data_IF_141288573167
#
_entry.id   IF_141288573167
#
_cell.length_a   1.000
_cell.length_b   1.000
_cell.length_c   1.000
_cell.angle_alpha   90.00
_cell.angle_beta   90.00
_cell.angle_gamma   90.00
#
_symmetry.space_group_name_H-M   'P 1'
#
loop_
_entity.id
_entity.type
_entity.pdbx_description
1 polymer ?
#
# COMPACT_ATOMS: atom_id res chain seq x y z
N UNK A 1 7.03 12.25 5.00
CA UNK A 1 6.76 11.89 3.48
C UNK A 1 5.26 10.28 3.79
N UNK A 2 6.33 9.38 3.53
CA UNK A 2 4.93 8.44 3.44
C UNK A 2 4.04 7.78 4.28
N UNK A 3 4.27 8.76 6.08
CA UNK A 3 2.67 8.35 6.90
C UNK A 3 2.25 9.32 6.63
N UNK A 4 2.25 10.47 5.94
CA UNK A 4 1.26 11.79 5.05
C UNK A 4 0.62 11.00 3.94
N UNK A 5 1.39 10.48 3.22
CA UNK A 5 0.29 9.98 2.06
C UNK A 5 -0.53 8.27 2.53
N UNK A 6 -0.16 8.05 3.18
CA UNK A 6 -1.34 6.88 4.10
C UNK A 6 -2.31 7.85 4.79
N UNK A 7 -2.22 8.92 5.39
CA UNK A 7 -3.04 9.60 6.03
C UNK A 7 -3.79 10.38 4.77
N UNK A 8 -3.27 10.84 3.84
CA UNK A 8 -3.72 11.62 2.77
C UNK A 8 -4.93 10.27 1.96
N UNK A 9 -4.43 9.03 1.68
CA UNK A 9 -5.14 8.27 1.07
C UNK A 9 -6.86 7.63 2.04
N UNK A 10 -5.89 7.89 3.25
CA UNK A 10 -7.24 7.32 4.61
C UNK A 10 -8.46 8.35 4.19
N UNK A 11 -8.03 10.17 4.28
CA UNK A 11 -8.71 10.71 4.02
C UNK A 11 -9.46 11.33 2.79
N UNK A 12 -9.07 10.58 1.32
CA UNK A 12 -9.10 10.90 0.27
C UNK A 12 -10.53 9.71 0.12
N UNK A 13 -10.47 8.32 0.65
CA UNK A 13 -10.93 7.45 0.30
C UNK A 13 -12.49 7.59 1.25
N UNK A 14 -11.86 8.30 2.61
CA UNK A 14 -12.92 8.44 3.63
C UNK A 14 -12.73 7.37 4.29
N UNK A 15 -12.25 6.54 4.30
CA UNK A 15 -11.64 5.33 4.92
C UNK A 15 -11.41 5.35 6.48
N UNK A 16 -10.88 3.94 6.80
CA UNK A 16 -10.55 3.77 8.07
C UNK A 16 -9.35 3.02 8.09
N UNK A 17 -8.42 3.71 8.60
CA UNK A 17 -6.43 2.80 8.79
C UNK A 17 -6.73 1.55 9.58
N UNK A 18 -7.12 0.39 8.94
CA UNK A 18 -6.46 -1.10 9.93
C UNK A 18 -5.39 -1.37 10.29
N UNK A 19 -4.63 -0.67 9.20
CA UNK A 19 -3.21 -0.70 9.53
C UNK A 19 -2.06 -0.34 9.12
N UNK A 20 -0.82 0.39 9.11
CA UNK A 20 0.07 0.63 8.19
C UNK A 20 1.87 0.35 8.75
N UNK A 21 1.94 -0.39 8.07
CA UNK A 21 3.66 -0.50 8.80
C UNK A 21 5.15 -0.07 7.78
N UNK A 22 5.73 -0.10 8.64
CA UNK A 22 7.70 0.48 8.09
C UNK A 22 7.88 -1.15 7.46
N UNK A 23 7.99 -0.70 5.97
CA UNK A 23 8.79 -1.61 5.42
C UNK A 23 10.13 -1.31 4.46
N UNK A 24 10.09 -1.81 3.80
CA UNK A 24 11.39 -1.29 2.65
C UNK A 24 11.66 -2.82 1.56
N UNK A 25 12.44 -1.82 0.34
CA UNK A 25 12.19 -2.46 -0.90
C UNK A 25 13.31 -2.29 -1.41
N UNK A 26 14.95 -2.99 -1.53
CA UNK A 26 16.26 -2.86 -1.72
C UNK A 26 16.47 -1.83 -1.72
N UNK A 27 16.34 -1.45 -0.18
CA UNK A 27 17.33 -0.42 0.46
C UNK A 27 16.27 1.14 0.70
N UNK A 28 15.71 0.61 -0.39
CA UNK A 28 14.19 1.70 -0.74
C UNK A 28 13.21 1.59 0.66
N UNK A 29 13.36 3.05 1.57
CA UNK A 29 12.13 3.10 2.41
C UNK A 29 10.80 2.80 1.99
N UNK A 30 9.84 2.36 2.26
CA UNK A 30 8.60 1.97 2.10
C UNK A 30 7.31 2.20 3.07
N UNK A 31 6.21 2.25 2.77
CA UNK A 31 4.96 1.89 3.62
C UNK A 31 4.17 1.30 3.18
N UNK A 32 3.45 -0.14 3.88
CA UNK A 32 2.57 -1.38 3.79
C UNK A 32 1.37 0.12 4.48
N UNK A 33 0.17 -0.27 3.72
CA UNK A 33 -1.17 -0.11 4.28
C UNK A 33 -1.87 -0.76 4.17
N UNK A 34 -3.36 -1.03 4.75
CA UNK A 34 -4.61 -1.17 4.73
C UNK A 34 -5.44 -0.29 4.98
N UNK A 35 -6.06 -0.40 4.34
CA UNK A 35 -7.43 0.99 4.66
C UNK A 35 -9.18 0.18 4.15
N UNK A 36 -9.67 0.52 5.45
CA UNK A 36 -11.13 -0.04 5.21
C UNK A 36 -12.01 1.14 4.25
N UNK A 37 -12.54 0.69 3.37
CA UNK A 37 -13.38 1.13 2.44
C UNK A 37 -14.91 1.15 2.81
N UNK A 38 -16.04 1.46 2.67
CA UNK A 38 -17.32 0.95 2.37
C UNK A 38 -17.55 -0.35 1.90
N UNK A 39 -17.44 -1.70 2.27
CA UNK A 39 -17.85 -2.84 1.64
C UNK A 39 -16.96 -3.55 0.95
N UNK A 40 -15.36 -2.67 0.92
CA UNK A 40 -13.99 -3.23 0.42
C UNK A 40 -12.69 -3.03 1.65
N UNK A 41 -11.80 -3.55 1.35
CA UNK A 41 -10.33 -3.02 1.84
C UNK A 41 -9.87 -2.62 0.39
N UNK A 42 -8.60 -1.52 0.52
CA UNK A 42 -7.85 -1.02 -0.46
C UNK A 42 -6.29 -1.78 0.62
N UNK A 43 -5.58 -2.41 -0.45
CA UNK A 43 -4.03 -2.69 0.14
C UNK A 43 -3.20 -1.54 -0.75
N UNK A 44 -1.86 -1.07 -0.35
CA UNK A 44 -1.33 -0.15 -0.92
C UNK A 44 0.56 -0.70 -0.04
N UNK A 45 1.30 -0.23 -0.89
CA UNK A 45 2.70 -0.57 -0.83
C UNK A 45 3.43 0.78 -1.63
N UNK A 46 3.84 1.30 -0.77
CA UNK A 46 4.77 2.74 -1.16
C UNK A 46 6.08 3.17 -0.55
N UNK A 47 6.93 3.52 -1.88
CA UNK A 47 8.07 2.96 -1.77
C UNK A 47 8.56 4.36 -2.37
N UNK A 48 9.61 5.15 -1.45
CA UNK A 48 10.71 6.71 -2.33
C UNK A 48 11.96 6.38 -2.68
N UNK A 49 12.54 6.61 -3.68
CA UNK A 49 13.71 6.02 -4.17
C UNK A 49 14.00 7.61 -5.43
N UNK A 50 15.28 7.71 -5.49
CA UNK A 50 15.64 9.21 -5.86
C UNK A 50 14.62 10.07 -6.16
N UNK A 51 14.22 10.65 -5.33
CA UNK A 51 12.69 11.78 -5.10
C UNK A 51 11.90 10.95 -5.91
N UNK A 52 11.50 10.03 -6.06
CA UNK A 52 10.26 9.57 -6.51
C UNK A 52 9.37 8.49 -5.68
N UNK A 53 8.15 8.96 -5.69
CA UNK A 53 7.50 8.06 -4.92
C UNK A 53 6.54 6.90 -5.91
N UNK A 54 6.68 5.53 -5.67
CA UNK A 54 5.94 4.71 -6.04
C UNK A 54 5.31 4.04 -5.13
N UNK A 55 3.69 4.24 -6.10
CA UNK A 55 2.20 3.32 -5.03
C UNK A 55 1.93 2.28 -5.80
N UNK A 56 1.75 1.23 -5.09
CA UNK A 56 1.12 0.57 -5.80
C UNK A 56 -0.28 -0.46 -5.07
N UNK A 57 -1.22 -0.79 -5.83
CA UNK A 57 -2.55 -0.61 -4.63
C UNK A 57 -3.56 -1.66 -5.44
N UNK A 58 -4.71 -2.27 -4.26
CA UNK A 58 -5.44 -2.77 -4.98
C UNK A 58 -6.22 -2.94 -4.19
N UNK A 59 -7.60 -3.05 -4.69
CA UNK A 59 -8.66 -2.75 -3.67
C UNK A 59 -9.42 -4.26 -4.10
N UNK A 60 -10.10 -5.18 -2.59
CA UNK A 60 -10.82 -6.45 -3.00
C UNK A 60 -12.42 -5.83 -2.20
N UNK A 61 -13.13 -6.24 -2.54
CA UNK A 61 -14.63 -6.55 -1.97
C UNK A 61 -14.29 -7.20 -0.34
N UNK A 62 -14.73 -6.92 0.76
CA UNK A 62 -14.58 -7.37 2.31
C UNK A 62 -14.45 -8.99 2.61
N UNK A 63 -15.37 -9.40 1.20
CA UNK A 63 -15.38 -10.73 1.34
C UNK A 63 -14.37 -11.78 0.77
N UNK A 64 -13.32 -10.91 0.05
CA UNK A 64 -12.10 -11.43 -0.58
C UNK A 64 -10.86 -10.94 -0.37
N UNK A 65 -11.12 -10.41 1.29
CA UNK A 65 -9.42 -9.68 1.85
C UNK A 65 -8.48 -10.56 1.79
N UNK A 66 -7.81 -10.35 2.18
CA UNK A 66 -6.30 -11.30 2.27
C UNK A 66 -5.95 -12.33 1.11
N UNK A 67 -6.75 -12.45 -0.07
CA UNK A 67 -6.74 -13.29 -0.96
C UNK A 67 -5.23 -13.54 -1.86
N UNK A 68 -5.24 -14.49 -2.37
CA UNK A 68 -3.92 -15.07 -2.65
C UNK A 68 -3.57 -14.14 -3.51
N UNK A 69 -4.06 -13.54 -4.76
CA UNK A 69 -3.68 -13.12 -5.78
C UNK A 69 -3.42 -11.15 -5.38
N UNK A 70 -3.88 -10.81 -4.02
CA UNK A 70 -3.11 -9.60 -3.73
C UNK A 70 -1.56 -9.95 -3.07
N UNK A 71 -1.59 -11.05 -2.59
CA UNK A 71 -0.54 -11.37 -2.27
C UNK A 71 0.92 -11.52 -3.35
N UNK A 72 0.55 -12.45 -4.82
CA UNK A 72 1.11 -11.99 -5.74
C UNK A 72 1.20 -11.40 -6.33
N UNK A 73 0.31 -10.32 -6.28
CA UNK A 73 0.69 -8.86 -7.13
C UNK A 73 1.86 -8.27 -6.43
N UNK A 74 1.60 -7.71 -4.95
CA UNK A 74 2.53 -7.31 -4.07
C UNK A 74 3.87 -7.73 -4.22
N UNK A 75 4.11 -8.99 -4.03
CA UNK A 75 5.08 -9.59 -3.89
C UNK A 75 5.98 -9.99 -5.78
N UNK A 76 4.92 -9.85 -6.70
CA UNK A 76 5.34 -9.57 -8.03
C UNK A 76 6.69 -8.37 -8.26
N UNK A 77 5.83 -7.07 -7.55
CA UNK A 77 6.79 -5.44 -7.88
C UNK A 77 8.37 -5.53 -7.27
N UNK A 78 8.85 -5.23 -8.26
CA UNK A 78 10.41 -4.65 -7.91
C UNK A 78 10.74 -3.75 -8.21
N UNK A 79 11.71 -2.93 -7.56
CA UNK A 79 12.55 -1.70 -7.50
C UNK A 79 13.69 -2.25 -7.74
N UNK A 80 14.25 -2.19 -8.94
CA UNK A 80 15.32 -2.04 -9.39
C UNK A 80 16.65 -1.16 -9.01
N UNK A 81 17.52 -1.55 -8.55
CA UNK A 81 18.97 -0.73 -7.92
C UNK A 81 19.01 0.13 -9.56
N UNK A 82 19.44 1.59 -9.14
CA UNK A 82 20.13 2.25 -10.24
C UNK A 82 21.34 2.16 -10.16
#
# INVERSE_FOLDING_TARGET
MLDGSVDGAVGNVQGKLVYANKTELNGSPGREAKIEVQGAFMYMNMYVKNNALYAIQTICLSENDENEDIKKFFSSFKLNNM
#
